data_IF_882060866873
#
_entry.id   IF_882060866873
#
_cell.length_a   1.000
_cell.length_b   1.000
_cell.length_c   1.000
_cell.angle_alpha   90.00
_cell.angle_beta   90.00
_cell.angle_gamma   90.00
#
_symmetry.space_group_name_H-M   'P 1'
#
loop_
_entity.id
_entity.type
_entity.pdbx_description
1 polymer ?
#
# COMPACT_ATOMS: atom_id res chain seq x y z
N UNK A 1 40.81 -45.14 41.41
CA UNK A 1 40.86 -43.79 40.50
C UNK A 1 40.85 -44.16 39.37
N UNK A 2 40.08 -45.19 39.03
CA UNK A 2 39.88 -45.23 36.93
C UNK A 2 39.46 -44.60 35.94
N UNK A 3 39.67 -44.37 34.78
CA UNK A 3 39.68 -43.20 33.99
C UNK A 3 38.23 -43.13 33.33
N UNK A 4 37.31 -42.07 33.33
CA UNK A 4 35.93 -42.17 32.80
C UNK A 4 36.15 -41.83 31.32
N UNK A 5 36.37 -42.50 30.58
CA UNK A 5 36.77 -42.00 28.73
C UNK A 5 34.78 -42.16 28.29
N UNK A 6 34.61 -40.98 27.67
CA UNK A 6 33.55 -40.13 26.81
C UNK A 6 33.62 -41.27 25.72
N UNK A 7 32.56 -42.10 25.45
CA UNK A 7 32.64 -42.37 23.85
C UNK A 7 31.04 -41.88 23.31
N UNK A 8 31.64 -40.56 22.19
CA UNK A 8 31.04 -39.55 21.45
C UNK A 8 30.13 -40.59 20.24
N UNK A 9 29.09 -41.64 20.44
CA UNK A 9 28.62 -42.60 19.07
C UNK A 9 27.94 -41.39 17.88
N UNK A 10 28.94 -40.65 17.18
CA UNK A 10 28.61 -40.13 16.42
C UNK A 10 27.91 -41.24 14.93
N UNK A 11 26.40 -41.27 14.72
CA UNK A 11 25.54 -42.13 13.62
C UNK A 11 25.77 -41.54 12.72
N UNK A 12 26.45 -41.67 11.48
CA UNK A 12 26.11 -40.64 10.04
C UNK A 12 25.98 -41.60 9.15
N UNK A 13 24.37 -41.19 8.59
CA UNK A 13 23.45 -41.78 8.09
C UNK A 13 23.98 -41.48 6.49
N UNK A 14 24.71 -42.50 5.31
CA UNK A 14 24.93 -41.91 4.19
C UNK A 14 23.80 -41.36 3.57
N UNK A 15 24.06 -40.33 2.63
CA UNK A 15 22.79 -40.19 1.77
C UNK A 15 23.02 -40.53 0.37
N UNK A 16 22.10 -41.76 0.43
CA UNK A 16 21.85 -41.94 -0.93
C UNK A 16 21.74 -41.30 -2.21
N UNK A 17 22.59 -40.78 -3.26
CA UNK A 17 22.75 -40.47 -4.46
C UNK A 17 22.01 -41.55 -5.37
N UNK A 18 20.92 -41.13 -6.19
CA UNK A 18 20.25 -42.16 -6.66
C UNK A 18 19.55 -41.53 -8.08
N UNK A 19 21.12 -41.44 -8.93
CA UNK A 19 20.51 -41.75 -10.76
C UNK A 19 19.57 -42.76 -11.24
N UNK A 20 19.07 -42.23 -12.01
CA UNK A 20 18.60 -43.35 -13.09
C UNK A 20 17.10 -43.69 -12.85
N UNK A 21 15.81 -43.09 -13.81
CA UNK A 21 15.23 -43.44 -14.40
C UNK A 21 14.01 -42.88 -15.12
N UNK A 22 13.56 -41.55 -15.80
CA UNK A 22 12.69 -41.29 -16.66
C UNK A 22 11.76 -42.22 -17.36
N UNK A 23 10.96 -43.08 -16.65
CA UNK A 23 9.99 -43.97 -17.43
C UNK A 23 8.58 -42.84 -17.97
N UNK A 24 8.82 -42.25 -19.23
CA UNK A 24 8.01 -41.65 -19.67
C UNK A 24 6.22 -42.90 -20.01
N UNK A 25 5.72 -42.39 -19.21
CA UNK A 25 4.36 -42.84 -19.15
C UNK A 25 3.60 -42.11 -19.90
N UNK A 26 3.86 -42.34 -21.06
CA UNK A 26 2.20 -41.61 -22.10
C UNK A 26 0.54 -41.73 -21.85
N UNK A 27 0.40 -40.62 -21.29
CA UNK A 27 -0.92 -40.77 -20.72
C UNK A 27 -2.06 -40.24 -21.94
N UNK A 28 -2.51 -41.04 -22.84
CA UNK A 28 -3.72 -40.79 -23.44
C UNK A 28 -4.55 -40.47 -23.23
N UNK A 29 -5.24 -39.27 -23.08
CA UNK A 29 -6.43 -38.82 -22.45
C UNK A 29 -7.33 -38.01 -23.77
N UNK A 30 -8.42 -38.82 -24.04
CA UNK A 30 -9.20 -38.09 -24.65
C UNK A 30 -10.26 -36.92 -24.14
N UNK A 31 -10.14 -35.82 -24.74
CA UNK A 31 -11.27 -34.87 -24.20
C UNK A 31 -12.68 -34.89 -24.50
N UNK A 32 -12.79 -35.01 -22.88
CA UNK A 32 -14.64 -35.48 -22.27
C UNK A 32 -15.07 -33.70 -22.33
N UNK A 33 -15.44 -33.28 -22.95
CA UNK A 33 -16.27 -31.79 -22.88
C UNK A 33 -17.50 -32.04 -22.06
N UNK A 34 -16.80 -31.54 -20.76
CA UNK A 34 -17.46 -31.55 -19.23
C UNK A 34 -17.95 -29.48 -19.42
N UNK A 35 -19.33 -29.17 -19.67
CA UNK A 35 -19.65 -27.80 -19.06
C UNK A 35 -19.59 -27.27 -17.85
N UNK A 36 -18.51 -27.03 -17.46
CA UNK A 36 -19.13 -26.45 -15.88
C UNK A 36 -19.57 -25.18 -16.02
N UNK A 37 -20.66 -24.95 -15.64
CA UNK A 37 -21.49 -24.39 -15.17
C UNK A 37 -21.08 -23.39 -14.15
N UNK A 38 -19.76 -22.19 -14.09
CA UNK A 38 -19.21 -21.27 -13.21
C UNK A 38 -21.13 -20.87 -12.66
N UNK A 39 -21.06 -21.14 -11.55
CA UNK A 39 -22.24 -20.58 -10.81
C UNK A 39 -21.55 -19.29 -9.97
N UNK A 40 -21.66 -18.37 -10.22
CA UNK A 40 -21.10 -16.81 -10.05
C UNK A 40 -22.14 -16.57 -8.68
N UNK A 41 -21.44 -17.19 -7.06
CA UNK A 41 -21.95 -16.57 -6.02
C UNK A 41 -21.59 -15.65 -5.86
N UNK A 42 -22.79 -14.24 -5.90
CA UNK A 42 -22.73 -13.13 -5.70
C UNK A 42 -21.96 -12.65 -3.75
N UNK A 43 -20.92 -12.47 -3.86
CA UNK A 43 -20.51 -11.88 -2.43
C UNK A 43 -20.95 -10.88 -1.94
N UNK A 44 -22.11 -10.88 -1.07
CA UNK A 44 -22.94 -9.82 -0.24
C UNK A 44 -21.38 -8.84 0.32
N UNK A 45 -20.98 -7.60 -0.43
CA UNK A 45 -19.71 -7.04 0.30
C UNK A 45 -20.25 -5.88 1.70
N UNK A 46 -21.85 -6.13 1.92
CA UNK A 46 -22.28 -5.16 3.33
C UNK A 46 -22.41 -4.14 2.76
N UNK A 47 -22.44 -3.50 1.46
CA UNK A 47 -22.70 -1.99 0.46
C UNK A 47 -24.22 -1.94 0.45
N UNK A 48 -24.73 -1.58 1.57
CA UNK A 48 -25.98 -1.17 1.29
C UNK A 48 -25.96 -0.09 0.65
N UNK A 49 -26.05 0.14 -0.68
CA UNK A 49 -26.57 1.66 -1.25
C UNK A 49 -27.44 2.04 -1.55
N UNK A 50 -27.43 3.24 -0.43
CA UNK A 50 -28.88 3.92 -0.49
C UNK A 50 -29.67 4.29 -1.88
N UNK A 51 -29.51 4.04 -3.25
CA UNK A 51 -29.95 4.34 -4.46
C UNK A 51 -30.45 3.06 -5.02
N UNK A 52 -30.47 1.88 -4.31
CA UNK A 52 -31.02 0.55 -4.84
C UNK A 52 -32.66 0.36 -4.54
N UNK A 53 -33.38 1.35 -3.68
CA UNK A 53 -35.02 1.65 -3.81
C UNK A 53 -35.61 2.23 -4.31
N UNK A 54 -35.32 3.05 -5.25
CA UNK A 54 -36.12 3.91 -5.90
C UNK A 54 -36.32 3.78 -7.44
N UNK A 55 -36.47 2.49 -7.62
CA UNK A 55 -37.20 1.99 -9.06
C UNK A 55 -38.58 1.69 -8.60
N UNK A 56 -39.51 1.44 -8.36
CA UNK A 56 -40.74 1.09 -8.09
C UNK A 56 -40.98 2.95 -8.14
N UNK A 57 -41.98 2.88 -9.78
CA UNK A 57 -42.38 4.36 -9.98
C UNK A 57 -43.88 4.24 -9.38
N UNK A 58 -43.80 4.60 -7.63
CA UNK A 58 -44.66 5.52 -6.89
C UNK A 58 -45.51 6.48 -7.57
N UNK A 59 -46.31 6.30 -8.66
CA UNK A 59 -47.49 7.07 -9.88
C UNK A 59 -47.35 8.46 -8.44
N UNK A 60 -46.99 9.64 -8.20
CA UNK A 60 -47.09 10.35 -7.25
C UNK A 60 -48.88 10.67 -7.89
N UNK A 61 -49.78 10.55 -7.29
CA UNK A 61 -50.70 11.15 -7.14
C UNK A 61 -51.07 12.53 -7.43
N UNK A 62 -51.32 13.43 -7.95
CA UNK A 62 -51.70 14.88 -8.45
C UNK A 62 -53.17 14.67 -7.79
N UNK A 63 -52.52 15.10 -6.32
CA UNK A 63 -54.24 15.81 -5.32
C UNK A 63 -53.94 16.19 -4.21
N UNK A 64 -52.86 17.55 -4.52
CA UNK A 64 -52.82 18.29 -2.97
C UNK A 64 -53.05 19.49 -3.75
N UNK A 65 -54.56 19.77 -3.75
CA UNK A 65 -55.19 20.93 -4.11
C UNK A 65 -54.38 22.27 -3.20
N UNK A 66 -54.11 23.02 -3.09
CA UNK A 66 -53.78 24.64 -2.18
C UNK A 66 -54.96 24.12 -1.35
N UNK A 67 -55.16 23.92 -0.21
CA UNK A 67 -55.47 24.68 1.29
C UNK A 67 -53.89 25.97 1.53
N UNK A 68 -54.77 26.97 0.85
CA UNK A 68 -54.17 28.52 1.61
C UNK A 68 -54.49 28.55 3.18
N UNK A 69 -53.26 28.67 3.50
CA UNK A 69 -53.99 28.58 4.86
C UNK A 69 -54.57 29.97 5.06
N UNK A 70 -55.31 29.22 5.69
CA UNK A 70 -57.07 30.58 6.51
C UNK A 70 -56.46 31.53 7.08
N UNK A 71 -55.18 30.77 8.37
CA UNK A 71 -55.12 31.40 9.49
C UNK A 71 -53.54 31.91 9.30
N UNK A 72 -53.00 32.77 9.83
CA UNK A 72 -51.75 33.59 9.86
C UNK A 72 -50.66 32.23 11.06
N UNK A 73 -51.48 31.91 11.82
CA UNK A 73 -51.33 30.91 13.08
C UNK A 73 -50.27 29.71 12.18
N UNK A 74 -51.29 29.24 11.03
CA UNK A 74 -50.72 28.16 10.95
C UNK A 74 -49.46 28.30 9.46
N UNK A 75 -49.54 29.73 8.98
CA UNK A 75 -48.07 30.01 8.07
C UNK A 75 -46.86 29.99 9.30
N UNK A 76 -46.96 30.81 10.56
CA UNK A 76 -45.99 31.17 11.65
C UNK A 76 -45.43 29.44 12.12
N UNK A 77 -46.27 28.66 12.28
CA UNK A 77 -45.85 27.26 12.82
C UNK A 77 -45.20 26.48 11.44
N UNK A 78 -45.77 26.59 10.27
CA UNK A 78 -44.89 26.04 9.14
C UNK A 78 -43.64 26.24 8.69
N UNK A 79 -43.36 27.50 8.92
CA UNK A 79 -42.02 28.88 8.87
C UNK A 79 -41.07 28.21 10.23
N UNK A 80 -41.63 28.00 11.30
CA UNK A 80 -41.05 27.64 12.29
C UNK A 80 -40.13 26.19 12.34
N UNK A 81 -40.84 25.27 12.04
CA UNK A 81 -40.77 24.09 11.37
C UNK A 81 -39.64 23.70 10.66
N UNK A 82 -40.04 24.51 9.82
CA UNK A 82 -38.89 24.68 8.66
C UNK A 82 -37.47 24.80 8.88
N UNK A 83 -37.81 26.17 9.76
CA UNK A 83 -36.43 26.87 10.20
C UNK A 83 -35.39 25.89 11.32
N UNK A 84 -36.66 25.10 12.31
CA UNK A 84 -35.75 24.18 13.21
C UNK A 84 -35.35 23.01 12.37
N UNK A 85 -35.66 22.25 11.36
CA UNK A 85 -35.71 21.65 10.33
C UNK A 85 -34.22 21.49 9.72
N UNK A 86 -34.06 23.20 9.31
CA UNK A 86 -32.91 23.73 8.49
C UNK A 86 -31.63 24.19 9.55
N UNK A 87 -32.02 24.30 10.70
CA UNK A 87 -30.81 24.45 11.75
C UNK A 87 -30.34 23.45 12.44
N UNK A 88 -31.12 22.14 12.28
CA UNK A 88 -30.89 20.52 12.90
C UNK A 88 -29.88 20.47 12.19
N UNK A 89 -30.28 20.22 10.19
CA UNK A 89 -29.30 20.13 9.11
C UNK A 89 -28.42 20.43 9.13
N UNK A 90 -27.81 21.93 9.11
CA UNK A 90 -26.66 22.69 9.34
C UNK A 90 -25.96 22.25 11.00
N UNK A 91 -26.50 22.20 11.93
CA UNK A 91 -25.86 21.70 13.18
C UNK A 91 -25.00 20.18 12.68
N UNK A 92 -25.80 19.42 12.13
CA UNK A 92 -26.10 17.98 11.31
C UNK A 92 -24.62 17.89 10.79
N UNK A 93 -24.56 19.07 9.88
CA UNK A 93 -23.66 18.79 8.37
C UNK A 93 -22.21 19.62 9.04
N UNK A 94 -22.12 20.34 10.07
CA UNK A 94 -21.24 20.97 10.68
C UNK A 94 -20.16 19.57 11.58
N UNK A 95 -21.05 18.78 12.58
CA UNK A 95 -20.75 17.85 12.99
C UNK A 95 -19.78 16.73 11.94
N UNK A 96 -20.91 16.42 10.51
CA UNK A 96 -20.22 15.43 9.94
C UNK A 96 -18.94 16.01 9.15
N UNK A 97 -18.66 17.45 8.52
CA UNK A 97 -17.53 18.20 7.89
C UNK A 97 -16.47 18.27 9.51
N UNK A 98 -16.75 18.47 10.60
CA UNK A 98 -15.74 18.46 11.03
C UNK A 98 -15.11 16.75 11.78
N UNK A 99 -15.82 15.89 11.87
CA UNK A 99 -15.31 14.51 12.22
C UNK A 99 -14.77 14.07 10.51
N UNK A 100 -15.45 14.13 9.47
CA UNK A 100 -14.80 13.93 8.28
C UNK A 100 -13.23 14.81 7.85
N UNK A 101 -12.95 15.82 8.83
CA UNK A 101 -12.00 16.75 8.95
C UNK A 101 -10.56 16.02 9.64
N UNK A 102 -11.57 15.63 10.67
CA UNK A 102 -10.57 14.89 11.93
C UNK A 102 -10.09 13.52 11.26
N UNK A 103 -10.96 12.95 10.82
CA UNK A 103 -10.90 11.46 9.84
C UNK A 103 -9.82 11.70 8.70
N UNK A 104 -9.68 13.07 8.26
CA UNK A 104 -8.89 12.95 7.01
C UNK A 104 -7.68 13.36 7.62
N UNK A 105 -7.50 14.18 8.53
CA UNK A 105 -6.38 14.66 9.14
C UNK A 105 -5.81 13.22 10.01
N UNK A 106 -6.41 12.26 10.53
CA UNK A 106 -6.02 11.22 11.36
C UNK A 106 -5.21 10.33 10.31
N UNK A 107 -5.51 9.87 8.84
CA UNK A 107 -5.38 9.53 7.61
C UNK A 107 -4.09 10.18 7.40
N UNK A 108 -3.77 11.40 7.01
CA UNK A 108 -2.56 12.50 6.84
C UNK A 108 -2.09 11.84 7.52
N UNK A 109 -1.90 12.33 8.96
CA UNK A 109 -0.98 11.84 10.19
C UNK A 109 -0.24 10.50 10.16
N UNK A 110 -1.43 9.56 10.27
CA UNK A 110 -0.87 8.03 9.88
C UNK A 110 -0.01 7.71 8.73
N UNK A 111 -0.09 8.36 7.32
CA UNK A 111 0.23 7.96 6.22
C UNK A 111 1.82 8.79 6.45
N UNK A 112 1.84 10.15 6.81
CA UNK A 112 3.18 10.70 7.11
C UNK A 112 3.86 9.99 8.60
N UNK A 113 3.38 9.36 9.38
CA UNK A 113 4.05 8.50 10.08
C UNK A 113 4.62 7.00 9.48
N UNK A 114 3.87 6.66 9.17
CA UNK A 114 4.35 5.20 7.66
C UNK A 114 5.76 5.71 6.31
N UNK A 115 5.22 6.63 6.31
CA UNK A 115 6.38 7.13 5.36
C UNK A 115 7.45 7.65 5.89
N UNK A 116 7.64 8.27 7.19
CA UNK A 116 8.37 8.73 7.93
C UNK A 116 9.26 7.36 8.39
N UNK A 117 8.39 6.03 8.94
CA UNK A 117 8.70 4.99 9.59
C UNK A 117 9.45 4.11 8.52
N UNK A 118 9.01 3.78 7.09
CA UNK A 118 9.82 3.47 6.12
C UNK A 118 11.27 3.65 5.99
N UNK A 119 10.95 5.52 5.62
CA UNK A 119 12.62 5.33 5.50
C UNK A 119 13.44 5.42 6.26
N UNK A 120 12.83 5.50 7.50
CA UNK A 120 14.04 5.39 8.88
C UNK A 120 14.47 3.79 8.63
N UNK A 121 13.64 2.87 8.48
CA UNK A 121 13.78 1.45 8.34
C UNK A 121 15.04 1.12 7.51
N UNK A 122 14.34 1.91 6.05
CA UNK A 122 15.53 1.86 5.07
C UNK A 122 16.98 2.16 5.38
N UNK A 123 16.92 3.14 5.73
CA UNK A 123 18.20 3.75 6.06
C UNK A 123 18.84 2.98 7.20
N UNK A 124 18.19 2.67 8.39
CA UNK A 124 18.58 1.95 9.17
C UNK A 124 19.75 0.50 8.46
N UNK A 125 18.69 -0.01 7.97
CA UNK A 125 18.93 -1.10 7.28
C UNK A 125 20.22 -1.15 6.44
N UNK A 126 20.31 0.10 6.00
CA UNK A 126 21.40 -0.20 4.87
C UNK A 126 22.57 -0.09 5.30
N UNK A 127 22.92 1.21 6.63
CA UNK A 127 23.66 1.24 7.72
C UNK A 127 24.63 -0.26 8.68
N UNK A 128 23.04 -0.61 8.66
CA UNK A 128 23.29 -2.35 9.47
C UNK A 128 24.41 -3.00 8.40
N UNK A 129 23.55 -2.78 7.26
CA UNK A 129 24.15 -4.00 6.51
C UNK A 129 25.78 -3.41 5.87
N UNK A 130 26.01 -2.36 5.69
CA UNK A 130 27.10 -1.39 5.32
C UNK A 130 27.88 -2.01 6.85
N UNK A 131 27.50 -1.88 8.14
CA UNK A 131 28.84 -2.50 9.44
C UNK A 131 28.87 -3.89 9.21
N UNK A 132 27.94 -4.36 8.71
CA UNK A 132 27.86 -6.06 8.72
C UNK A 132 29.23 -6.82 7.94
N UNK A 133 29.04 -6.04 6.40
CA UNK A 133 29.80 -5.96 5.74
C UNK A 133 31.33 -5.48 6.02
N UNK A 134 31.68 -4.82 6.52
CA UNK A 134 32.75 -4.24 6.79
C UNK A 134 33.03 -4.97 8.40
N UNK A 135 32.12 -5.93 8.65
CA UNK A 135 33.13 -6.64 10.35
C UNK A 135 33.29 -8.14 9.52
N UNK A 136 32.41 -8.41 8.53
CA UNK A 136 32.86 -9.47 7.63
C UNK A 136 34.21 -9.16 7.16
N UNK A 137 34.49 -8.28 5.89
CA UNK A 137 35.64 -8.08 5.71
C UNK A 137 36.66 -8.03 6.51
N UNK A 138 36.60 -7.30 7.55
CA UNK A 138 37.95 -7.47 8.67
C UNK A 138 37.86 -8.72 9.49
N UNK A 139 36.82 -9.81 9.36
CA UNK A 139 37.27 -11.06 9.79
C UNK A 139 37.83 -11.57 8.45
N UNK A 140 37.27 -11.88 7.30
CA UNK A 140 37.92 -12.29 6.02
C UNK A 140 39.69 -11.62 5.94
N UNK A 141 39.55 -10.46 6.34
CA UNK A 141 41.09 -10.27 6.47
C UNK A 141 41.98 -10.71 7.29
N UNK A 142 41.51 -11.28 8.77
CA UNK A 142 42.20 -12.07 9.70
C UNK A 142 42.31 -13.12 9.03
N UNK A 143 41.47 -14.02 8.60
CA UNK A 143 41.55 -15.07 7.97
C UNK A 143 42.68 -15.01 6.80
N UNK A 144 42.90 -14.22 6.07
CA UNK A 144 43.72 -14.48 4.98
C UNK A 144 44.97 -13.99 5.34
N UNK A 145 45.49 -13.40 6.79
CA UNK A 145 46.69 -13.46 7.05
C UNK A 145 46.81 -14.47 7.81
N UNK A 146 46.37 -15.22 8.50
CA UNK A 146 46.41 -16.01 9.26
C UNK A 146 46.80 -17.76 8.34
N UNK A 147 45.70 -17.68 6.89
CA UNK A 147 46.21 -18.57 6.15
C UNK A 147 47.20 -18.43 5.48
N UNK A 148 48.24 -16.88 4.80
CA UNK A 148 49.32 -16.22 4.69
C UNK A 148 50.88 -17.10 5.86
N UNK A 149 50.24 -16.83 7.02
CA UNK A 149 51.09 -17.14 7.98
C UNK A 149 51.24 -18.97 7.96
N UNK A 150 50.34 -19.61 8.12
CA UNK A 150 50.29 -20.95 7.39
C UNK A 150 50.63 -21.84 6.45
N UNK A 151 50.95 -20.41 5.32
CA UNK A 151 50.97 -21.00 3.90
C UNK A 151 50.50 -22.15 2.97
N UNK A 152 48.75 -21.86 3.72
CA UNK A 152 47.94 -22.63 3.29
C UNK A 152 47.02 -21.68 2.06
N UNK A 153 47.63 -22.39 0.85
CA UNK A 153 47.58 -21.71 -0.62
C UNK A 153 45.77 -21.52 -0.71
N UNK A 154 44.84 -22.62 -0.23
CA UNK A 154 43.35 -22.82 -0.29
C UNK A 154 43.10 -22.18 0.46
N UNK A 155 42.92 -21.78 1.39
CA UNK A 155 42.52 -21.18 2.57
C UNK A 155 43.22 -19.21 2.00
N UNK A 156 44.06 -18.95 1.54
CA UNK A 156 44.73 -18.22 0.49
C UNK A 156 43.23 -17.52 -0.35
N UNK A 157 43.34 -18.21 -1.58
CA UNK A 157 42.53 -18.37 -2.55
C UNK A 157 40.97 -17.80 -1.74
N UNK A 158 40.48 -18.58 -0.90
CA UNK A 158 38.75 -18.94 -0.74
C UNK A 158 38.83 -17.65 0.09
N UNK A 159 39.79 -17.30 0.78
CA UNK A 159 40.07 -15.56 1.42
C UNK A 159 39.70 -14.49 0.63
N UNK A 160 40.36 -14.47 -0.23
CA UNK A 160 40.59 -13.88 -1.61
C UNK A 160 39.45 -13.26 -2.60
N UNK A 161 38.61 -14.60 -2.61
CA UNK A 161 37.36 -14.77 -3.15
C UNK A 161 36.31 -14.12 -2.33
N UNK A 162 36.40 -14.95 -1.27
CA UNK A 162 35.44 -13.83 -0.18
C UNK A 162 35.70 -12.58 -0.20
N UNK A 163 36.42 -12.00 -0.44
CA UNK A 163 36.86 -10.47 -0.15
C UNK A 163 36.25 -9.77 -1.54
N UNK A 164 36.16 -10.61 -2.57
CA UNK A 164 35.83 -9.85 -3.69
C UNK A 164 34.47 -9.83 -4.03
N UNK A 165 33.84 -10.90 -3.40
CA UNK A 165 32.05 -10.90 -3.00
C UNK A 165 31.81 -9.95 -2.19
N UNK A 166 32.48 -9.71 -1.20
CA UNK A 166 31.85 -8.67 -0.36
C UNK A 166 32.18 -7.46 -0.65
N UNK A 167 33.08 -7.26 -1.59
CA UNK A 167 33.63 -5.70 -2.33
C UNK A 167 32.57 -5.53 -3.16
N UNK A 168 32.08 -6.57 -3.96
CA UNK A 168 30.87 -6.40 -4.77
C UNK A 168 29.67 -6.09 -4.34
N UNK A 169 29.31 -6.44 -2.75
CA UNK A 169 28.37 -6.68 -2.12
C UNK A 169 28.38 -5.00 -1.46
N UNK A 170 29.59 -4.65 -1.01
CA UNK A 170 29.12 -2.80 -0.76
C UNK A 170 29.12 -2.07 -1.68
N UNK A 171 29.63 -2.20 -3.09
CA UNK A 171 29.29 -1.64 -4.09
C UNK A 171 28.25 -1.76 -4.49
N UNK A 172 27.10 -2.54 -4.73
CA UNK A 172 25.85 -2.62 -4.86
C UNK A 172 24.75 -2.04 -3.39
N UNK A 173 25.36 -1.89 -2.65
CA UNK A 173 24.48 -1.48 -1.67
C UNK A 173 24.64 -0.33 -1.55
N UNK A 174 25.84 0.58 -2.17
CA UNK A 174 26.80 2.37 -2.39
C UNK A 174 25.63 2.21 -3.57
N UNK A 175 25.26 2.00 -4.77
CA UNK A 175 24.27 1.99 -5.58
C UNK A 175 23.04 2.23 -5.21
N UNK A 176 22.82 1.10 -4.53
CA UNK A 176 21.37 1.78 -3.56
C UNK A 176 21.06 2.61 -2.76
N UNK A 177 22.07 3.04 -1.93
CA UNK A 177 21.95 4.26 -1.43
C UNK A 177 22.25 5.52 -2.09
N UNK A 178 23.14 5.35 -3.28
CA UNK A 178 23.10 6.27 -4.05
C UNK A 178 21.59 6.76 -5.26
N UNK A 179 21.01 5.69 -5.23
CA UNK A 179 19.94 6.05 -5.91
C UNK A 179 18.79 6.25 -5.15
N UNK A 180 18.28 5.52 -3.99
CA UNK A 180 17.62 6.26 -3.04
C UNK A 180 17.82 7.74 -2.62
N UNK A 181 19.03 8.22 -2.05
CA UNK A 181 19.37 9.68 -2.18
C UNK A 181 19.03 10.64 -2.93
N UNK A 182 19.07 10.29 -4.73
CA UNK A 182 18.49 10.63 -5.81
C UNK A 182 17.26 10.94 -6.40
N UNK A 183 16.52 9.37 -5.42
CA UNK A 183 14.63 9.93 -5.49
C UNK A 183 14.64 10.51 -4.41
N UNK A 184 14.68 10.95 -3.24
CA UNK A 184 14.64 11.83 -2.70
C UNK A 184 14.89 12.92 -2.47
N UNK A 185 15.82 13.51 -3.26
CA UNK A 185 16.10 14.88 -3.89
C UNK A 185 15.38 14.75 -5.11
N UNK A 186 14.70 14.14 -5.81
CA UNK A 186 13.86 14.29 -6.80
C UNK A 186 12.32 14.81 -6.43
N UNK A 187 11.85 13.76 -5.35
CA UNK A 187 10.73 14.08 -5.01
C UNK A 187 10.30 15.70 -4.29
N UNK A 188 11.32 16.15 -3.44
CA UNK A 188 11.80 17.43 -2.71
C UNK A 188 11.38 18.75 -3.86
N UNK A 189 11.84 18.26 -5.00
CA UNK A 189 11.68 19.15 -6.28
C UNK A 189 10.30 19.25 -6.65
N UNK A 190 9.99 18.47 -6.91
CA UNK A 190 8.42 18.39 -7.49
C UNK A 190 7.04 18.45 -6.49
N UNK A 191 7.21 18.54 -5.28
CA UNK A 191 6.33 19.52 -4.08
C UNK A 191 6.13 20.84 -3.96
N UNK A 192 7.06 21.61 -4.77
CA UNK A 192 7.13 22.94 -5.40
C UNK A 192 6.63 23.37 -6.34
N UNK A 193 5.46 22.97 -7.07
CA UNK A 193 4.90 23.70 -7.84
C UNK A 193 3.61 23.64 -7.65
N UNK A 194 2.93 24.75 -7.38
CA UNK A 194 1.52 25.58 -7.08
C UNK A 194 0.44 25.19 -7.91
N UNK A 195 -0.24 24.26 -8.07
CA UNK A 195 -1.05 24.09 -9.09
C UNK A 195 -2.16 25.01 -8.93
N UNK A 196 -2.09 25.90 -9.97
CA UNK A 196 -3.13 27.25 -10.20
C UNK A 196 -4.32 27.00 -10.54
N UNK A 197 -5.51 26.58 -9.72
CA UNK A 197 -6.49 26.24 -10.17
C UNK A 197 -7.29 26.93 -11.16
N UNK A 198 -7.23 27.17 -12.39
CA UNK A 198 -8.09 28.21 -13.31
C UNK A 198 -9.20 27.52 -13.15
N UNK A 199 -10.56 28.57 -12.16
CA UNK A 199 -11.81 28.51 -12.36
C UNK A 199 -12.17 29.08 -13.31
N UNK A 200 -12.62 28.21 -14.56
CA UNK A 200 -13.37 28.96 -15.39
C UNK A 200 -15.04 28.91 -14.96
N UNK A 201 -15.34 30.08 -14.85
CA UNK A 201 -16.59 30.36 -14.87
C UNK A 201 -17.29 30.57 -16.25
N UNK A 202 -18.11 30.22 -16.35
CA UNK A 202 -19.46 30.66 -17.61
C UNK A 202 -19.88 31.80 -17.74
N UNK A 203 -19.54 32.96 -18.83
CA UNK A 203 -20.36 34.25 -18.34
C UNK A 203 -21.76 34.01 -19.16
N UNK A 204 -22.91 34.53 -18.56
CA UNK A 204 -23.99 34.15 -18.78
C UNK A 204 -24.11 35.22 -20.16
N UNK A 205 -24.74 35.61 -21.17
CA UNK A 205 -24.87 36.38 -21.92
C UNK A 205 -26.04 36.57 -22.25
N UNK A 206 -26.77 37.96 -21.74
CA UNK A 206 -27.83 38.87 -21.96
C UNK A 206 -27.99 39.25 -22.92
N UNK A 207 -29.62 38.52 -23.14
CA UNK A 207 -29.96 39.30 -25.15
C UNK A 207 -30.12 40.64 -25.07
N UNK A 208 -29.34 41.55 -26.04
CA UNK A 208 -29.87 43.11 -26.25
C UNK A 208 -30.92 42.75 -26.90
N UNK A 209 -31.97 43.42 -26.23
CA UNK A 209 -33.12 44.18 -27.17
C UNK A 209 -33.22 45.08 -28.52
N UNK A 210 -33.22 44.61 -29.22
CA UNK A 210 -33.15 45.81 -30.12
C UNK A 210 -34.52 46.67 -30.28
N UNK A 211 -34.43 47.89 -30.61
CA UNK A 211 -35.69 48.69 -30.64
C UNK A 211 -36.33 48.30 -32.48
N UNK A 212 -37.51 48.24 -32.60
CA UNK A 212 -37.95 48.39 -34.24
C UNK A 212 -38.60 49.69 -34.09
N UNK A 213 -38.27 50.15 -35.37
CA UNK A 213 -38.96 51.56 -35.96
C UNK A 213 -39.29 53.17 -34.65
#
# INVERSE_FOLDING_TARGET
MSQEQLKFNRESDPISVGEDAHEEKELNVEPKKEEEKVELEQVDLGYTDPNKKETEAKVVDEKKAEDKPANLNEISTSVQRRIDQLTKRYREAERREKAALDYARGIQDKYKKAETTLNTVDDNYLKEFDARVDAQREQVKSNLKAAIENNDADKITEANDLLAKLSVEKEKARILQDNKKKETSAETQTQTQPQTAQANQPQQTTPRKEPSE
#
